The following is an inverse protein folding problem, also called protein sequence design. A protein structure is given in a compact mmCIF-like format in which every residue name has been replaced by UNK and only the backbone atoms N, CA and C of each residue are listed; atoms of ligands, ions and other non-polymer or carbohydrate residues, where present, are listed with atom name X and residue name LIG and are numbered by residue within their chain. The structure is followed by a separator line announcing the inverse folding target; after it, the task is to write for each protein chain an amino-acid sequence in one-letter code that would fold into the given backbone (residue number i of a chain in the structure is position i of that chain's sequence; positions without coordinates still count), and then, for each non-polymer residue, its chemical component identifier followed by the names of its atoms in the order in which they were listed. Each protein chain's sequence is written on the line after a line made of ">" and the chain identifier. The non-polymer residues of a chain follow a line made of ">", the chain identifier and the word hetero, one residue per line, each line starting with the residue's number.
data_IF_300343700127
#
_entry.id   IF_300343700127
#
_cell.length_a   1.000
_cell.length_b   1.000
_cell.length_c   1.000
_cell.angle_alpha   90.00
_cell.angle_beta   90.00
_cell.angle_gamma   90.00
#
_symmetry.space_group_name_H-M   'P 1'
#
loop_
_entity.id
_entity.type
_entity.pdbx_description
1 polymer ?
#
# COMPACT_ATOMS: atom_id res chain seq x y z
N UNK A 1 -6.27 13.31 -89.71
CA UNK A 1 -7.08 13.39 -89.35
C UNK A 1 -6.48 12.79 -87.87
N UNK A 2 -6.74 13.91 -86.84
CA UNK A 2 -5.74 13.76 -85.68
C UNK A 2 -6.78 13.81 -84.99
N UNK A 3 -6.92 12.59 -83.68
CA UNK A 3 -7.40 11.82 -82.93
C UNK A 3 -6.93 13.11 -81.02
N UNK A 4 -8.19 13.40 -81.58
CA UNK A 4 -8.05 15.08 -79.75
C UNK A 4 -8.64 13.73 -79.05
N UNK A 5 -7.59 13.34 -77.59
CA UNK A 5 -7.46 12.65 -76.89
C UNK A 5 -8.13 13.25 -75.68
N UNK A 6 -9.53 13.07 -75.59
CA UNK A 6 -10.04 14.04 -74.83
C UNK A 6 -10.15 13.51 -73.16
N UNK A 7 -9.32 14.74 -72.62
CA UNK A 7 -8.70 14.26 -71.20
C UNK A 7 -9.76 14.32 -70.61
N UNK A 8 -10.04 13.15 -69.38
CA UNK A 8 -10.71 12.79 -68.43
C UNK A 8 -10.74 13.64 -67.56
N UNK A 9 -11.48 14.22 -66.46
CA UNK A 9 -11.33 15.04 -65.30
C UNK A 9 -10.36 13.82 -64.78
N UNK A 10 -9.70 13.70 -63.74
CA UNK A 10 -9.39 12.89 -62.99
C UNK A 10 -9.53 13.57 -61.29
N UNK A 11 -10.29 14.87 -61.11
CA UNK A 11 -10.52 15.33 -60.23
C UNK A 11 -12.14 14.32 -59.44
N UNK A 12 -12.64 13.40 -60.21
CA UNK A 12 -13.36 12.54 -59.58
C UNK A 12 -13.01 11.29 -58.63
N UNK A 13 -11.63 10.88 -59.00
CA UNK A 13 -11.28 9.64 -58.40
C UNK A 13 -10.01 10.04 -57.06
N UNK A 14 -10.42 10.69 -56.25
CA UNK A 14 -9.90 10.81 -55.02
C UNK A 14 -10.80 10.09 -54.32
N UNK A 15 -9.68 8.49 -53.98
CA UNK A 15 -10.41 7.61 -52.96
C UNK A 15 -10.59 8.74 -51.36
N UNK A 16 -12.08 8.67 -51.16
CA UNK A 16 -12.58 9.05 -49.82
C UNK A 16 -11.88 8.51 -48.92
N UNK A 17 -11.31 8.49 -48.20
CA UNK A 17 -10.36 7.88 -47.15
C UNK A 17 -11.60 8.08 -45.83
N UNK A 18 -12.15 6.78 -44.75
CA UNK A 18 -13.13 7.68 -43.74
C UNK A 18 -12.17 8.29 -43.04
N UNK A 19 -12.43 9.27 -41.97
CA UNK A 19 -11.63 10.03 -41.41
C UNK A 19 -11.32 8.73 -40.04
N UNK A 20 -10.16 8.96 -39.37
CA UNK A 20 -9.75 8.03 -37.86
C UNK A 20 -11.21 8.21 -36.97
N UNK A 21 -11.72 7.43 -36.54
CA UNK A 21 -12.66 7.62 -35.32
C UNK A 21 -12.05 8.11 -33.95
N UNK A 22 -12.73 8.30 -33.68
CA UNK A 22 -12.57 8.86 -31.86
C UNK A 22 -11.65 7.50 -31.01
N UNK A 23 -12.27 6.59 -31.06
CA UNK A 23 -11.68 5.35 -30.50
C UNK A 23 -10.79 5.29 -31.21
N UNK A 24 -9.96 5.05 -32.04
CA UNK A 24 -8.79 4.87 -32.74
C UNK A 24 -7.27 6.20 -32.31
N UNK A 25 -8.07 7.15 -32.33
CA UNK A 25 -7.47 8.66 -31.56
C UNK A 25 -7.34 8.29 -30.33
N UNK A 26 -8.03 7.98 -29.66
CA UNK A 26 -7.66 7.69 -28.06
C UNK A 26 -6.83 6.47 -27.81
N UNK A 27 -7.03 5.34 -28.87
CA UNK A 27 -6.01 4.19 -28.83
C UNK A 27 -4.68 4.92 -29.09
N UNK A 28 -4.35 5.45 -29.64
CA UNK A 28 -2.79 6.06 -30.10
C UNK A 28 -2.60 7.14 -29.02
N UNK A 29 -3.85 7.85 -28.66
CA UNK A 29 -3.19 8.71 -27.20
C UNK A 29 -2.96 8.38 -25.92
N UNK A 30 -3.44 7.20 -26.14
CA UNK A 30 -3.14 6.02 -25.03
C UNK A 30 -2.44 5.18 -24.93
N UNK A 31 -2.08 4.35 -26.43
CA UNK A 31 -0.39 4.09 -26.27
C UNK A 31 0.92 4.71 -26.73
N UNK A 32 0.84 6.06 -26.88
CA UNK A 32 1.73 7.28 -26.67
C UNK A 32 1.96 7.94 -25.49
N UNK A 33 1.24 7.50 -24.66
CA UNK A 33 1.27 7.85 -23.50
C UNK A 33 1.84 6.88 -22.32
N UNK A 34 1.12 5.84 -23.13
CA UNK A 34 1.55 4.43 -22.17
C UNK A 34 3.16 4.16 -22.40
N UNK A 35 3.06 4.95 -23.82
CA UNK A 35 4.78 3.84 -24.15
C UNK A 35 5.76 5.26 -23.70
N UNK A 36 5.58 6.58 -23.01
CA UNK A 36 6.54 7.10 -22.24
C UNK A 36 6.81 6.33 -20.92
N UNK A 37 6.52 5.29 -20.90
CA UNK A 37 7.61 4.16 -19.66
C UNK A 37 6.00 4.27 -18.43
N UNK A 38 6.10 5.16 -17.67
CA UNK A 38 6.38 4.97 -16.31
C UNK A 38 5.02 5.36 -15.47
N UNK A 39 4.08 5.71 -16.14
CA UNK A 39 3.00 6.45 -15.94
C UNK A 39 1.75 5.49 -15.58
N UNK A 40 2.01 4.65 -15.66
CA UNK A 40 0.59 3.11 -15.26
C UNK A 40 0.76 2.54 -14.16
N UNK A 41 2.34 2.52 -13.81
CA UNK A 41 2.85 1.54 -11.97
C UNK A 41 3.69 2.51 -11.09
N UNK A 42 3.77 3.76 -12.03
CA UNK A 42 4.13 5.26 -11.15
C UNK A 42 3.41 5.46 -9.73
N UNK A 43 1.75 5.20 -8.98
CA UNK A 43 1.15 5.37 -8.29
C UNK A 43 1.56 3.86 -7.37
N UNK A 44 2.14 2.84 -7.52
CA UNK A 44 2.10 1.72 -6.84
C UNK A 44 3.62 1.44 -6.90
N UNK A 45 4.47 2.07 -7.61
CA UNK A 45 6.01 1.80 -6.89
C UNK A 45 6.36 3.19 -5.90
N UNK A 46 5.80 4.22 -5.66
CA UNK A 46 5.20 5.41 -4.72
C UNK A 46 4.91 5.06 -3.87
N UNK A 47 3.65 4.12 -3.73
CA UNK A 47 3.14 3.58 -2.55
C UNK A 47 4.12 2.46 -2.15
N UNK A 48 4.45 1.78 -2.65
CA UNK A 48 6.20 0.60 -2.34
C UNK A 48 6.68 1.18 -2.05
N UNK A 49 7.19 2.06 -2.32
CA UNK A 49 8.49 3.31 -2.02
C UNK A 49 8.11 3.98 -0.50
N UNK A 50 6.82 4.18 -0.28
CA UNK A 50 6.49 4.31 1.31
C UNK A 50 6.75 3.27 2.06
N UNK A 51 6.66 2.13 1.82
CA UNK A 51 6.61 0.88 2.60
C UNK A 51 8.08 0.21 2.77
N UNK A 52 8.98 0.50 1.82
CA UNK A 52 9.98 -0.03 2.16
C UNK A 52 11.10 0.67 2.78
N UNK A 53 10.38 2.12 3.57
CA UNK A 53 11.41 2.99 4.21
C UNK A 53 11.74 2.63 5.78
N UNK A 54 12.60 3.03 6.08
CA UNK A 54 12.93 2.62 7.74
C UNK A 54 11.58 3.45 8.64
N UNK A 55 10.38 3.47 8.31
CA UNK A 55 9.23 3.91 8.99
C UNK A 55 8.31 3.62 8.14
N UNK A 56 8.47 2.55 7.40
CA UNK A 56 7.33 2.08 6.12
C UNK A 56 6.21 0.97 6.89
N UNK A 57 6.77 0.68 8.08
CA UNK A 57 5.70 -0.36 8.86
C UNK A 57 4.87 0.35 9.85
N UNK A 58 5.13 1.79 10.17
CA UNK A 58 4.22 3.05 11.02
C UNK A 58 3.05 2.80 10.61
N UNK A 59 2.35 2.90 9.19
CA UNK A 59 0.99 2.43 8.85
C UNK A 59 0.51 1.39 9.24
N UNK A 60 0.95 0.28 9.53
CA UNK A 60 1.05 -0.93 9.81
C UNK A 60 1.07 -1.57 11.08
N UNK A 61 1.27 -0.45 12.25
CA UNK A 61 1.52 -0.75 13.99
C UNK A 61 -0.18 -0.17 14.38
N UNK A 62 -1.04 -1.16 14.81
CA UNK A 62 -2.15 -0.55 14.90
C UNK A 62 -2.39 0.13 16.15
N UNK A 63 -3.01 0.89 15.79
CA UNK A 63 -3.69 2.14 17.28
C UNK A 63 -3.98 0.82 18.49
N UNK A 64 -4.57 -0.08 18.46
CA UNK A 64 -5.21 -0.70 19.50
C UNK A 64 -3.95 -1.82 20.20
N UNK A 65 -2.81 -1.97 19.51
CA UNK A 65 -1.49 -2.49 19.87
C UNK A 65 -1.18 -1.28 21.55
N UNK A 66 -1.39 -0.50 21.30
CA UNK A 66 -0.88 0.20 22.49
C UNK A 66 -1.71 0.30 23.62
N UNK A 67 -3.13 0.28 22.97
CA UNK A 67 -4.25 -0.10 24.22
C UNK A 67 -3.93 -1.17 25.11
N UNK A 68 -3.64 -2.41 24.15
CA UNK A 68 -3.23 -3.63 24.92
C UNK A 68 -2.25 -3.56 25.78
N UNK A 69 -0.68 -2.93 25.29
CA UNK A 69 0.38 -2.30 25.90
C UNK A 69 0.02 -1.53 27.37
N UNK A 70 -0.79 -0.40 27.01
CA UNK A 70 -0.93 0.42 27.88
C UNK A 70 -2.47 -0.63 29.24
N UNK A 71 -3.19 -1.57 28.60
CA UNK A 71 -3.77 -2.26 29.88
C UNK A 71 -3.31 -3.44 30.43
N UNK A 72 -2.06 -3.98 29.56
CA UNK A 72 -1.23 -5.37 30.10
C UNK A 72 -0.39 -4.35 31.49
N UNK A 73 0.21 -3.44 31.19
CA UNK A 73 1.15 -2.25 31.71
C UNK A 73 0.29 -2.13 33.15
N UNK A 74 -0.63 -1.50 32.71
CA UNK A 74 -1.80 -1.03 34.15
C UNK A 74 -2.17 -2.50 34.85
N UNK A 75 -2.39 -3.37 34.40
CA UNK A 75 -2.62 -4.91 35.37
C UNK A 75 -1.74 -4.91 35.84
N UNK A 76 -0.34 -5.18 35.30
CA UNK A 76 0.98 -5.44 35.71
C UNK A 76 1.29 -4.45 36.93
N UNK A 77 0.89 -3.40 36.77
CA UNK A 77 1.08 -1.95 38.00
C UNK A 77 0.19 -2.49 39.59
N UNK A 78 -1.31 -2.89 39.42
CA UNK A 78 -1.96 -3.17 40.30
C UNK A 78 -0.93 -4.06 40.88
N UNK A 79 -0.80 -5.44 39.93
CA UNK A 79 -0.29 -6.56 40.82
C UNK A 79 0.84 -5.98 41.36
N UNK A 80 1.99 -5.38 41.13
CA UNK A 80 3.03 -5.15 42.01
C UNK A 80 2.63 -4.06 43.56
N UNK A 81 1.72 -3.70 43.09
CA UNK A 81 0.85 -2.78 44.24
C UNK A 81 0.41 -3.84 45.43
N UNK A 82 -0.05 -5.00 44.88
CA UNK A 82 -0.79 -6.00 45.88
C UNK A 82 0.74 -6.57 46.44
N UNK A 83 1.81 -6.81 45.42
CA UNK A 83 2.88 -7.31 45.63
C UNK A 83 3.39 -6.08 47.67
N UNK A 84 3.47 -5.18 46.83
CA UNK A 84 3.99 -4.53 48.16
C UNK A 84 2.93 -4.44 49.09
N UNK A 85 1.56 -4.33 49.17
CA UNK A 85 1.13 -4.73 49.87
C UNK A 85 1.37 -5.55 51.27
N UNK A 86 1.32 -6.85 49.99
CA UNK A 86 2.16 -8.28 51.27
C UNK A 86 2.87 -7.75 51.85
N UNK A 87 4.36 -7.57 50.67
CA UNK A 87 5.30 -7.07 52.58
C UNK A 87 5.09 -6.10 53.71
N UNK A 88 4.18 -5.29 53.43
CA UNK A 88 4.27 -4.62 54.42
C UNK A 88 2.91 -5.22 55.28
N UNK A 89 2.25 -6.23 54.80
CA UNK A 89 1.40 -7.41 55.64
C UNK A 89 2.11 -8.57 56.52
N UNK A 90 2.97 -8.61 56.10
CA UNK A 90 4.08 -9.64 56.02
C UNK A 90 5.38 -9.05 57.56
N UNK A 91 5.34 -7.88 57.33
CA UNK A 91 6.40 -7.17 58.32
C UNK A 91 5.33 -6.30 58.92
N UNK A 92 4.30 -6.24 59.10
CA UNK A 92 3.28 -6.26 60.45
C UNK A 92 3.03 -7.51 61.28
N UNK A 93 2.85 -8.48 60.47
CA UNK A 93 3.04 -9.88 61.28
C UNK A 93 3.99 -10.19 62.18
N UNK A 94 5.38 -10.00 61.50
CA UNK A 94 6.39 -9.99 62.15
C UNK A 94 7.09 -9.00 63.37
N UNK A 95 6.34 -7.91 63.50
CA UNK A 95 6.68 -6.74 64.56
C UNK A 95 7.58 -5.97 64.30
N UNK A 96 8.08 -5.80 62.46
CA UNK A 96 8.97 -5.13 61.97
C UNK A 96 8.24 -4.22 61.08
N UNK A 97 7.19 -3.60 61.33
CA UNK A 97 6.58 -2.66 60.53
C UNK A 97 7.15 -1.00 60.71
N UNK A 98 8.24 -0.80 59.52
CA UNK A 98 8.86 0.75 59.47
C UNK A 98 9.99 -0.13 59.75
N UNK A 99 11.18 -1.27 59.34
CA UNK A 99 11.90 -1.47 60.09
C UNK A 99 12.82 -1.22 58.79
N UNK A 100 14.19 -1.10 58.80
CA UNK A 100 14.91 -1.22 58.23
C UNK A 100 14.96 -2.03 56.76
N UNK A 101 14.51 -3.56 57.36
CA UNK A 101 14.65 -4.73 56.30
C UNK A 101 13.54 -4.88 55.69
N UNK A 102 12.17 -3.95 56.20
CA UNK A 102 11.39 -3.91 55.12
C UNK A 102 11.23 -2.66 54.20
N UNK A 103 11.70 -1.87 54.28
CA UNK A 103 12.71 -0.74 53.45
C UNK A 103 12.90 -1.41 52.41
N UNK A 104 14.51 -2.39 53.05
CA UNK A 104 15.27 -2.75 51.80
C UNK A 104 14.67 -3.75 50.87
N UNK A 105 13.74 -4.58 51.25
CA UNK A 105 12.61 -5.47 50.56
C UNK A 105 11.87 -5.29 49.75
N UNK A 106 11.02 -3.68 50.59
CA UNK A 106 10.34 -2.62 49.15
C UNK A 106 10.63 -2.52 48.06
N UNK A 107 12.59 -1.96 48.16
CA UNK A 107 12.95 -1.19 47.31
C UNK A 107 13.86 -2.41 46.49
N UNK A 108 14.18 -3.31 46.88
CA UNK A 108 14.46 -4.29 46.10
C UNK A 108 13.18 -5.05 45.10
N UNK A 109 12.17 -4.75 45.81
CA UNK A 109 10.79 -5.61 45.35
C UNK A 109 10.38 -4.87 44.21
N UNK A 110 10.52 -3.00 44.36
CA UNK A 110 10.42 -2.45 43.52
C UNK A 110 11.23 -2.28 42.04
N UNK A 111 12.60 -1.89 42.24
CA UNK A 111 13.16 -2.85 41.53
C UNK A 111 13.64 -3.59 40.45
N UNK A 112 12.91 -4.36 40.86
CA UNK A 112 12.43 -5.89 40.25
C UNK A 112 11.16 -5.85 39.50
N UNK A 113 10.13 -5.28 40.03
CA UNK A 113 9.01 -4.67 39.37
C UNK A 113 9.12 -3.84 38.26
N UNK A 114 9.86 -2.71 38.84
CA UNK A 114 10.26 -2.21 37.10
C UNK A 114 11.29 -2.36 36.02
N UNK A 115 11.96 -3.73 36.19
CA UNK A 115 13.37 -3.73 35.64
C UNK A 115 12.04 -5.08 34.63
N UNK A 116 10.70 -5.70 35.27
CA UNK A 116 9.89 -6.85 34.86
C UNK A 116 9.14 -6.13 33.44
N UNK A 117 8.48 -4.76 34.58
CA UNK A 117 7.97 -3.73 33.63
C UNK A 117 8.38 -3.45 32.67
N UNK A 118 9.93 -2.95 32.17
CA UNK A 118 10.43 -2.81 31.44
C UNK A 118 10.71 -3.98 30.35
N UNK A 119 11.15 -4.94 30.66
CA UNK A 119 10.81 -6.12 29.92
C UNK A 119 9.74 -6.51 29.09
N UNK A 120 8.20 -6.36 30.22
CA UNK A 120 6.67 -6.82 29.33
C UNK A 120 6.80 -5.97 28.11
N UNK A 121 6.84 -4.22 28.51
CA UNK A 121 7.17 -3.61 27.74
C UNK A 121 7.76 -3.66 26.60
N UNK A 122 8.93 -3.81 26.36
CA UNK A 122 9.99 -4.12 25.49
C UNK A 122 9.48 -5.28 24.58
N UNK A 123 9.34 -6.73 25.61
CA UNK A 123 8.65 -7.87 24.44
C UNK A 123 7.23 -7.58 23.55
N UNK A 124 6.67 -6.69 24.13
CA UNK A 124 5.03 -6.59 22.97
C UNK A 124 5.83 -5.60 22.50
N UNK A 125 6.78 -4.97 22.37
CA UNK A 125 6.55 -3.60 21.39
C UNK A 125 7.51 -4.74 20.65
N UNK A 126 8.77 -5.28 20.73
CA UNK A 126 9.10 -6.05 19.66
C UNK A 126 8.21 -7.13 19.28
N UNK A 127 7.24 -7.50 19.24
CA UNK A 127 6.20 -8.65 18.83
C UNK A 127 5.19 -7.77 17.85
N UNK A 128 4.66 -6.69 18.24
CA UNK A 128 4.24 -5.52 17.34
C UNK A 128 4.52 -4.89 16.19
N UNK A 129 6.49 -4.53 16.44
CA UNK A 129 6.97 -4.04 15.40
C UNK A 129 7.20 -5.52 14.08
N UNK A 130 7.72 -6.55 14.49
CA UNK A 130 7.68 -8.18 13.86
C UNK A 130 6.65 -7.82 13.35
N UNK A 131 5.48 -8.13 13.96
CA UNK A 131 3.83 -7.92 13.09
C UNK A 131 3.87 -6.79 11.83
N UNK A 132 4.22 -5.80 12.04
CA UNK A 132 4.10 -4.55 11.41
C UNK A 132 4.90 -4.54 10.21
N UNK A 133 6.21 -4.99 10.50
CA UNK A 133 7.22 -5.16 9.51
C UNK A 133 6.67 -6.27 8.47
N UNK A 134 6.38 -7.56 9.05
CA UNK A 134 5.80 -8.45 8.03
C UNK A 134 4.83 -7.95 6.74
N UNK A 135 3.62 -7.29 7.57
CA UNK A 135 2.63 -6.46 7.10
C UNK A 135 3.23 -5.53 5.96
N UNK A 136 3.97 -4.83 6.61
CA UNK A 136 4.49 -3.77 5.77
C UNK A 136 5.12 -4.85 4.33
N UNK A 137 5.71 -5.40 4.65
CA UNK A 137 6.80 -6.29 3.87
C UNK A 137 5.56 -7.21 2.97
N UNK A 138 4.70 -7.62 3.02
CA UNK A 138 2.83 -8.34 2.16
C UNK A 138 2.71 -6.70 1.53
N UNK A 139 2.40 -5.89 1.82
CA UNK A 139 1.89 -4.93 1.58
C UNK A 139 2.90 -3.98 0.11
N UNK A 140 3.85 -4.17 0.37
CA UNK A 140 4.93 -3.75 -0.58
C UNK A 140 5.03 -5.02 -1.78
N UNK A 141 4.91 -6.11 -1.06
CA UNK A 141 4.91 -7.74 -2.35
C UNK A 141 3.62 -7.18 -3.43
N UNK A 142 2.39 -6.87 -2.41
CA UNK A 142 1.43 -6.71 -3.46
C UNK A 142 1.31 -5.25 -4.36
N UNK A 143 1.85 -4.12 -3.69
CA UNK A 143 2.01 -2.91 -4.63
C UNK A 143 2.63 -3.29 -5.98
N UNK A 144 4.52 -4.13 -5.90
CA UNK A 144 4.96 -4.22 -6.67
C UNK A 144 4.26 -5.55 -7.68
N UNK A 145 3.61 -6.57 -7.57
CA UNK A 145 2.86 -7.33 -8.47
C UNK A 145 1.91 -6.28 -9.11
N UNK A 146 1.04 -5.79 -8.53
CA UNK A 146 0.16 -4.41 -9.47
C UNK A 146 1.09 -3.97 -10.08
N UNK A 147 2.06 -3.07 -9.98
CA UNK A 147 3.06 -2.41 -10.83
C UNK A 147 3.75 -3.37 -11.80
N UNK A 148 3.87 -4.34 -11.32
CA UNK A 148 4.06 -5.49 -12.94
C UNK A 148 2.89 -5.57 -13.76
N UNK A 149 1.81 -5.80 -13.25
CA UNK A 149 0.41 -5.81 -14.14
C UNK A 149 -0.30 -4.96 -14.58
N UNK A 150 0.29 -3.94 -14.27
CA UNK A 150 -0.30 -2.79 -14.56
C UNK A 150 -0.41 -2.32 -16.29
N UNK A 151 1.26 -2.53 -16.44
CA UNK A 151 1.45 -2.53 -18.03
C UNK A 151 0.53 -3.21 -19.09
N UNK A 152 0.31 -4.29 -18.27
CA UNK A 152 -0.64 -5.60 -19.35
C UNK A 152 -1.82 -5.31 -19.11
N UNK A 153 -2.25 -4.79 -18.27
CA UNK A 153 -4.35 -3.95 -18.58
C UNK A 153 -4.42 -2.61 -19.46
N UNK A 154 -3.11 -2.07 -19.55
CA UNK A 154 -3.27 -0.92 -20.34
C UNK A 154 -3.02 -1.52 -21.81
N UNK A 155 -2.29 -1.92 -22.11
CA UNK A 155 -2.05 -3.04 -23.29
C UNK A 155 -3.21 -3.29 -23.92
N UNK A 156 -4.20 -4.40 -22.52
CA UNK A 156 -5.12 -5.18 -23.22
C UNK A 156 -6.33 -3.74 -23.66
N UNK A 157 -6.68 -2.70 -22.94
CA UNK A 157 -7.12 -1.80 -23.39
C UNK A 157 -7.10 -0.80 -24.33
N UNK A 158 -5.64 -0.71 -24.88
CA UNK A 158 -5.18 0.03 -25.99
C UNK A 158 -5.67 -1.32 -27.48
N UNK A 159 -5.82 -1.89 -26.96
CA UNK A 159 -5.44 -2.95 -28.16
C UNK A 159 -7.18 -3.28 -28.46
N UNK A 160 -7.89 -3.31 -27.67
CA UNK A 160 -9.78 -3.06 -27.61
C UNK A 160 -10.28 -1.80 -28.07
N UNK A 161 -9.52 -0.41 -27.94
CA UNK A 161 -10.11 0.65 -28.08
C UNK A 161 -9.54 0.53 -29.31
N UNK A 162 -8.47 -0.19 -30.09
CA UNK A 162 -7.77 0.00 -31.45
C UNK A 162 -8.73 -0.67 -32.36
N UNK A 163 -8.94 -2.22 -31.96
CA UNK A 163 -10.33 -2.98 -32.90
C UNK A 163 -11.49 -2.42 -32.55
N UNK A 164 -11.67 -1.88 -32.04
CA UNK A 164 -13.38 -0.88 -31.98
C UNK A 164 -13.10 -0.09 -32.96
N UNK A 165 -12.47 0.74 -32.77
CA UNK A 165 -11.95 1.93 -34.13
C UNK A 165 -11.77 1.48 -35.57
N UNK A 166 -11.41 0.25 -35.60
CA UNK A 166 -10.94 -0.14 -37.15
C UNK A 166 -12.13 -0.76 -37.56
N UNK A 167 -13.24 -1.55 -36.76
CA UNK A 167 -14.70 -1.66 -37.18
C UNK A 167 -15.06 -0.85 -36.99
N UNK A 168 -15.55 0.45 -36.44
CA UNK A 168 -16.44 1.32 -37.23
C UNK A 168 -16.09 2.62 -37.83
N UNK A 169 -14.50 2.38 -38.70
CA UNK A 169 -13.79 2.99 -39.66
C UNK A 169 -14.46 2.49 -40.77
N UNK A 170 -14.05 0.26 -40.50
CA UNK A 170 -14.48 -0.29 -41.93
C UNK A 170 -16.18 0.32 -42.12
N UNK A 171 -17.18 0.33 -41.02
CA UNK A 171 -18.52 0.60 -41.35
C UNK A 171 -18.82 1.92 -42.23
N UNK A 172 -17.78 2.92 -41.87
CA UNK A 172 -18.07 4.38 -42.28
C UNK A 172 -17.83 4.40 -43.85
N UNK A 173 -16.45 3.42 -43.94
CA UNK A 173 -15.90 3.73 -45.04
C UNK A 173 -16.95 2.86 -45.98
N UNK A 174 -17.72 1.71 -45.51
CA UNK A 174 -18.63 0.79 -46.59
C UNK A 174 -20.22 2.07 -46.62
N UNK A 175 -20.33 2.84 -46.04
CA UNK A 175 -21.31 3.91 -45.86
C UNK A 175 -21.07 4.68 -47.16
N UNK A 176 -19.68 4.90 -46.89
CA UNK A 176 -19.19 5.81 -48.30
C UNK A 176 -18.92 5.50 -49.56
N UNK A 177 -18.98 3.69 -49.50
CA UNK A 177 -18.55 3.61 -50.79
C UNK A 177 -20.30 3.12 -51.43
N UNK A 178 -21.02 3.14 -50.73
CA UNK A 178 -22.47 2.56 -50.89
C UNK A 178 -23.46 3.85 -51.79
#
# INVERSE_FOLDING_TARGET
>A
TALTAKAMPTAGYAPTVAAQDQAQLDAYTRATTAGQGIGAYEPYLTQAGAYSGPTGYQPFMSPYQQDVIDQTLAQYDIQAQKGLTGIGSLAAQSGNLGGGREGVMRSEYQTQSDLNRAMLQAQMLQQGFGQAQQAAGQAYGQQMQMAQAAPGFQGQDIARLGSAGAIQQAQTQATLDA
#
